data_IF_182910882497
#
_entry.id   IF_182910882497
#
_cell.length_a   1.000
_cell.length_b   1.000
_cell.length_c   1.000
_cell.angle_alpha   90.00
_cell.angle_beta   90.00
_cell.angle_gamma   90.00
#
_symmetry.space_group_name_H-M   'P 1'
#
loop_
_entity.id
_entity.type
_entity.pdbx_description
1 polymer ?
#
# COMPACT_ATOMS: atom_id res chain seq x y z
N UNK A 1 -27.89 -13.68 -3.65
CA UNK A 1 -27.46 -12.22 -4.40
C UNK A 1 -26.84 -12.68 -5.20
N UNK A 2 -26.56 -12.47 -6.54
CA UNK A 2 -25.07 -12.63 -7.53
C UNK A 2 -25.07 -10.88 -7.39
N UNK A 3 -23.62 -10.85 -7.08
CA UNK A 3 -23.35 -9.36 -7.87
C UNK A 3 -23.21 -9.25 -8.97
N UNK A 4 -24.16 -7.89 -9.50
CA UNK A 4 -23.66 -7.81 -11.06
C UNK A 4 -23.18 -7.23 -10.89
N UNK A 5 -21.93 -7.05 -11.07
CA UNK A 5 -20.51 -6.08 -11.72
C UNK A 5 -21.07 -5.76 -13.31
N UNK A 6 -21.45 -6.79 -14.06
CA UNK A 6 -21.94 -6.70 -15.46
C UNK A 6 -22.86 -5.51 -15.32
N UNK A 7 -23.12 -4.54 -15.40
CA UNK A 7 -23.64 -3.13 -15.44
C UNK A 7 -24.38 -3.29 -16.60
N UNK A 8 -24.41 -4.37 -17.83
CA UNK A 8 -24.16 -4.49 -19.06
C UNK A 8 -23.43 -3.06 -20.23
N UNK A 9 -24.27 -2.84 -20.53
CA UNK A 9 -22.95 -1.37 -21.49
C UNK A 9 -22.35 -0.51 -20.90
N UNK A 10 -22.98 -0.17 -19.59
CA UNK A 10 -22.25 0.71 -18.86
C UNK A 10 -21.10 0.60 -17.79
N UNK A 11 -20.84 -0.89 -17.57
CA UNK A 11 -19.68 -1.40 -16.82
C UNK A 11 -18.72 -0.45 -17.74
N UNK A 12 -18.04 -0.81 -18.79
CA UNK A 12 -17.99 0.31 -19.28
C UNK A 12 -17.18 1.59 -19.12
N UNK A 13 -18.45 2.53 -18.57
CA UNK A 13 -18.23 3.75 -18.48
C UNK A 13 -17.75 3.87 -16.36
N UNK A 14 -18.42 2.71 -15.58
CA UNK A 14 -17.80 3.00 -14.61
C UNK A 14 -16.83 1.96 -13.91
N UNK A 15 -16.12 0.76 -14.56
CA UNK A 15 -15.14 0.03 -13.96
C UNK A 15 -13.78 0.88 -14.41
N UNK A 16 -13.65 2.26 -14.89
CA UNK A 16 -12.76 2.90 -15.66
C UNK A 16 -12.38 3.56 -14.13
N UNK A 17 -13.15 4.41 -13.75
CA UNK A 17 -12.96 4.92 -12.34
C UNK A 17 -12.73 4.55 -11.22
N UNK A 18 -13.45 3.10 -11.27
CA UNK A 18 -12.73 2.23 -9.90
C UNK A 18 -11.64 1.72 -10.06
N UNK A 19 -10.84 1.44 -11.53
CA UNK A 19 -9.57 1.24 -11.79
C UNK A 19 -8.72 1.97 -11.56
N UNK A 20 -9.23 3.01 -11.72
CA UNK A 20 -8.14 4.38 -11.20
C UNK A 20 -7.99 4.03 -9.97
N UNK A 21 -9.03 4.10 -8.77
CA UNK A 21 -9.19 4.46 -7.61
C UNK A 21 -8.58 3.32 -6.86
N UNK A 22 -8.90 2.23 -7.30
CA UNK A 22 -7.74 0.83 -7.29
C UNK A 22 -6.32 1.24 -7.46
N UNK A 23 -5.96 1.45 -8.43
CA UNK A 23 -4.46 2.01 -8.74
C UNK A 23 -3.72 3.02 -8.32
N UNK A 24 -4.44 4.14 -7.54
CA UNK A 24 -4.34 5.27 -6.61
C UNK A 24 -3.79 4.63 -5.11
N UNK A 25 -4.75 4.30 -4.78
CA UNK A 25 -4.69 2.93 -3.53
C UNK A 25 -3.66 2.00 -3.22
N UNK A 26 -3.34 1.02 -4.61
CA UNK A 26 -2.48 0.48 -4.57
C UNK A 26 -0.82 1.19 -4.59
N UNK A 27 -0.94 2.14 -5.38
CA UNK A 27 -0.05 3.35 -4.99
C UNK A 27 0.65 3.55 -3.96
N UNK A 28 -0.91 4.05 -2.66
CA UNK A 28 -0.33 4.71 -1.88
C UNK A 28 -0.09 3.75 -0.86
N UNK A 29 -0.28 2.25 -0.83
CA UNK A 29 -0.20 1.47 -0.07
C UNK A 29 1.42 0.95 -0.33
N UNK A 30 1.87 0.59 -1.64
CA UNK A 30 3.45 0.95 -1.87
C UNK A 30 4.28 1.49 -1.37
N UNK A 31 3.88 2.96 -1.22
CA UNK A 31 4.95 4.26 -1.30
C UNK A 31 4.50 4.06 0.41
N UNK A 32 3.70 3.93 1.38
CA UNK A 32 3.79 3.59 2.67
C UNK A 32 4.60 2.29 3.14
N UNK A 33 4.60 1.11 2.38
CA UNK A 33 5.33 0.10 2.64
C UNK A 33 7.04 0.40 2.94
N UNK A 34 7.01 1.22 1.36
CA UNK A 34 8.81 1.76 0.91
C UNK A 34 8.67 2.94 2.32
N UNK A 35 8.39 3.61 2.37
CA UNK A 35 8.48 4.53 3.52
C UNK A 35 9.07 3.80 4.93
N UNK A 36 7.82 3.00 5.32
CA UNK A 36 8.26 2.19 6.42
C UNK A 36 9.29 1.05 6.52
N UNK A 37 9.89 0.72 5.08
CA UNK A 37 11.42 0.27 4.76
C UNK A 37 12.15 0.94 5.35
N UNK A 38 12.16 1.96 4.71
CA UNK A 38 13.45 2.88 5.03
C UNK A 38 13.58 3.33 6.58
N UNK A 39 12.61 3.33 7.06
CA UNK A 39 12.33 3.72 8.49
C UNK A 39 12.52 2.67 9.36
N UNK A 40 11.99 1.68 8.89
CA UNK A 40 13.45 0.19 9.82
C UNK A 40 14.52 -0.05 9.66
N UNK A 41 14.89 0.40 8.38
CA UNK A 41 16.23 -0.31 8.41
C UNK A 41 17.03 1.25 9.50
N UNK A 42 16.73 2.09 9.60
CA UNK A 42 17.37 3.13 10.38
C UNK A 42 17.00 2.84 11.73
N UNK A 43 15.99 2.59 12.62
CA UNK A 43 15.66 2.13 13.13
C UNK A 43 16.45 0.86 14.00
N UNK A 44 16.28 0.02 12.92
CA UNK A 44 17.07 -1.31 13.09
C UNK A 44 18.81 -0.93 13.57
N UNK A 45 19.51 0.00 12.85
CA UNK A 45 21.08 0.39 13.33
C UNK A 45 20.86 1.41 14.86
N UNK A 46 19.65 1.98 14.96
CA UNK A 46 19.19 2.78 16.25
C UNK A 46 18.83 1.65 17.52
N UNK A 47 18.32 0.73 17.07
CA UNK A 47 17.96 -0.90 18.00
C UNK A 47 19.51 -1.68 18.44
N UNK A 48 20.36 -1.50 17.45
CA UNK A 48 21.55 -2.06 17.54
C UNK A 48 22.61 -1.25 18.42
N UNK A 49 22.60 0.20 18.22
CA UNK A 49 23.33 0.08 18.69
C UNK A 49 22.98 1.10 20.74
N UNK A 50 21.77 0.72 20.98
CA UNK A 50 20.77 0.48 22.15
C UNK A 50 20.81 -0.67 22.80
N UNK A 51 21.17 -2.26 22.02
CA UNK A 51 21.32 -3.05 22.62
C UNK A 51 22.85 -3.67 22.65
N UNK A 52 23.87 -2.74 22.50
CA UNK A 52 25.28 -2.41 22.83
C UNK A 52 25.38 -1.58 23.92
N UNK A 53 24.39 -1.71 24.82
CA UNK A 53 25.35 -1.04 26.31
C UNK A 53 26.33 -1.78 26.61
N UNK A 54 27.37 -1.67 26.28
CA UNK A 54 28.67 -1.88 26.91
C UNK A 54 29.20 -3.00 27.72
N UNK A 55 30.23 -3.50 27.56
CA UNK A 55 31.33 -4.55 28.29
C UNK A 55 31.06 -3.74 29.48
#
# INVERSE_FOLDING_TARGET
MSFDFDAGKYAVYVWPAFALTAAVFAWMIADSLLAARRWRAEAQRRQAETKDPGK
#
